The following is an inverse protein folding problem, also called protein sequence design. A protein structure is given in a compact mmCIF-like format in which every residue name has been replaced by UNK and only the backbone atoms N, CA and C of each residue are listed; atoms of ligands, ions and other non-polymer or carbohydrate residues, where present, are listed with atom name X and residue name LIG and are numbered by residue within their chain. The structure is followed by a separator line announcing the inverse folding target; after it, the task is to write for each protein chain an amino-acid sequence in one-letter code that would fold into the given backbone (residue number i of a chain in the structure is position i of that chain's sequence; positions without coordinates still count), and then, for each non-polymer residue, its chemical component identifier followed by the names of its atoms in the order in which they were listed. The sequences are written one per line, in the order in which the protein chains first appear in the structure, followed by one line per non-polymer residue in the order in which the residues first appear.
data_IF_276214189070
#
_entry.id   IF_276214189070
#
_cell.length_a   1.000
_cell.length_b   1.000
_cell.length_c   1.000
_cell.angle_alpha   90.00
_cell.angle_beta   90.00
_cell.angle_gamma   90.00
#
_symmetry.space_group_name_H-M   'P 1'
#
loop_
_entity.id
_entity.type
_entity.pdbx_description
1 polymer ?
#
# COMPACT_ATOMS: atom_id res chain seq x y z
N UNK A 1 -1.16 -27.47 -10.00
CA UNK A 1 0.00 -26.34 -10.75
C UNK A 1 -0.11 -25.54 -9.38
N UNK A 2 0.81 -25.38 -8.56
CA UNK A 2 1.44 -24.05 -7.78
C UNK A 2 1.32 -23.01 -8.21
N UNK A 3 0.71 -22.02 -7.67
CA UNK A 3 0.33 -20.26 -8.38
C UNK A 3 0.16 -19.56 -6.71
N UNK A 4 1.56 -19.32 -7.27
CA UNK A 4 1.69 -18.16 -6.06
C UNK A 4 1.20 -16.38 -6.76
N UNK A 5 0.41 -15.90 -5.97
CA UNK A 5 -0.29 -14.54 -6.17
C UNK A 5 0.26 -13.88 -5.42
N UNK A 6 0.27 -12.04 -5.50
CA UNK A 6 1.18 -11.79 -4.39
C UNK A 6 0.52 -10.26 -4.54
N UNK A 7 -0.17 -9.66 -3.76
CA UNK A 7 -0.55 -8.07 -3.79
C UNK A 7 0.42 -7.18 -2.68
N UNK A 8 1.12 -6.13 -3.41
CA UNK A 8 2.54 -5.87 -2.43
C UNK A 8 1.99 -4.07 -2.44
N UNK A 9 1.96 -3.90 -1.29
CA UNK A 9 1.76 -2.32 -0.77
C UNK A 9 3.32 -1.71 -0.46
N UNK A 10 3.19 -0.40 -0.40
CA UNK A 10 4.70 -0.29 0.64
C UNK A 10 4.79 -0.47 1.78
N UNK A 11 3.57 -1.29 2.48
CA UNK A 11 4.18 -1.72 3.93
C UNK A 11 3.60 -3.11 4.26
N UNK A 12 2.85 -3.82 3.46
CA UNK A 12 3.00 -5.30 3.20
C UNK A 12 2.97 -6.00 2.19
N UNK A 13 3.35 -7.09 1.92
CA UNK A 13 2.86 -8.10 1.07
C UNK A 13 2.12 -9.06 1.32
N UNK A 14 0.66 -8.94 0.42
CA UNK A 14 0.16 -10.22 0.89
C UNK A 14 0.18 -11.54 0.16
N UNK A 15 0.40 -12.33 0.37
CA UNK A 15 0.71 -13.60 -0.26
C UNK A 15 0.07 -15.06 -0.33
N UNK A 16 -0.97 -15.15 -1.58
CA UNK A 16 -1.46 -16.27 -1.87
C UNK A 16 -1.34 -17.50 -2.40
N UNK A 17 -1.04 -18.71 -1.49
CA UNK A 17 -0.52 -20.15 -2.71
C UNK A 17 -1.45 -20.78 -3.02
N UNK A 18 -2.01 -20.76 -4.44
CA UNK A 18 -3.15 -21.81 -4.53
C UNK A 18 -2.29 -23.24 -5.47
N UNK A 19 -3.13 -23.87 -4.53
CA UNK A 19 -2.76 -25.64 -5.26
C UNK A 19 -4.02 -25.69 -5.92
N UNK A 20 -4.03 -26.01 -7.86
CA UNK A 20 -5.22 -26.58 -8.42
C UNK A 20 -6.59 -25.58 -8.74
N UNK A 21 -6.36 -24.11 -8.26
CA UNK A 21 -6.91 -23.42 -7.95
C UNK A 21 -7.40 -22.83 -6.61
N UNK A 22 -7.34 -23.42 -5.96
CA UNK A 22 -7.93 -23.32 -4.43
C UNK A 22 -6.51 -22.45 -3.54
N UNK A 23 -6.99 -21.70 -2.78
CA UNK A 23 -5.99 -20.73 -1.60
C UNK A 23 -6.08 -21.94 -0.36
N UNK A 24 -4.51 -23.02 -0.56
CA UNK A 24 -3.76 -23.74 0.54
C UNK A 24 -3.12 -22.76 1.51
N UNK A 25 -2.52 -21.78 1.53
CA UNK A 25 -1.96 -21.09 2.21
C UNK A 25 -1.85 -19.31 1.76
N UNK A 26 -1.72 -18.69 2.88
CA UNK A 26 -1.76 -17.03 2.97
C UNK A 26 0.10 -16.57 4.01
N UNK A 27 0.12 -16.15 3.35
CA UNK A 27 1.56 -15.79 3.98
C UNK A 27 1.57 -13.89 3.99
N UNK A 28 2.14 -12.90 4.99
CA UNK A 28 2.12 -11.92 5.24
C UNK A 28 4.14 -11.56 5.28
N UNK A 29 3.95 -10.63 4.29
CA UNK A 29 5.92 -10.32 4.93
C UNK A 29 5.73 -8.73 4.48
N UNK A 30 7.09 -8.05 4.68
CA UNK A 30 7.10 -6.45 4.75
C UNK A 30 6.76 -6.54 2.89
N UNK A 31 6.61 -4.92 2.88
CA UNK A 31 5.86 -4.69 1.11
C UNK A 31 7.42 -4.46 0.64
N UNK A 32 6.75 -4.82 -0.77
CA UNK A 32 8.00 -4.70 -1.94
C UNK A 32 7.53 -3.66 -2.64
N UNK A 33 8.20 -2.68 -2.63
CA UNK A 33 7.81 -1.42 -3.54
C UNK A 33 9.28 -1.18 -4.13
N UNK A 34 10.01 -1.88 -5.08
CA UNK A 34 10.93 -1.32 -5.60
C UNK A 34 11.44 -0.34 -5.99
N UNK A 35 10.45 0.95 -5.79
CA UNK A 35 11.23 2.84 -5.25
C UNK A 35 11.94 3.05 -4.18
N UNK A 36 11.33 1.92 -3.27
CA UNK A 36 11.63 2.32 -1.99
C UNK A 36 12.44 1.41 -1.34
N UNK A 37 12.76 -0.16 -2.18
CA UNK A 37 12.93 -1.37 -1.46
C UNK A 37 14.49 -1.70 -2.46
N UNK A 38 15.15 -1.85 -2.43
CA UNK A 38 16.59 -2.21 -3.24
C UNK A 38 16.40 -3.66 -3.33
N UNK A 39 17.38 -4.47 -4.70
CA UNK A 39 16.81 -5.58 -5.18
C UNK A 39 17.63 -6.48 -4.30
N UNK A 40 18.40 -6.24 -3.42
CA UNK A 40 18.83 -7.38 -2.36
C UNK A 40 18.04 -6.98 -0.80
N UNK A 41 17.61 -5.79 -0.97
CA UNK A 41 16.54 -6.10 0.16
C UNK A 41 15.09 -7.27 -0.11
N UNK A 42 15.27 -6.96 -1.08
CA UNK A 42 13.50 -7.61 -1.97
C UNK A 42 14.32 -9.07 -1.66
N UNK A 43 15.27 -9.20 -2.29
CA UNK A 43 15.87 -11.16 -2.04
C UNK A 43 15.60 -11.18 -0.61
N UNK A 44 16.07 -10.37 0.11
CA UNK A 44 16.15 -10.92 1.92
C UNK A 44 14.82 -11.36 2.10
N UNK A 45 13.67 -9.93 1.67
CA UNK A 45 12.67 -10.21 2.31
C UNK A 45 11.79 -11.69 1.87
N UNK A 46 12.20 -12.03 0.50
CA UNK A 46 11.21 -13.23 -0.25
C UNK A 46 11.98 -14.13 0.54
N UNK A 47 13.57 -14.29 0.69
CA UNK A 47 13.96 -15.48 1.73
C UNK A 47 14.03 -15.63 2.77
N UNK A 48 13.36 -14.81 3.99
CA UNK A 48 13.52 -14.88 4.88
C UNK A 48 11.77 -15.06 5.49
N UNK A 49 10.77 -14.08 4.44
CA UNK A 49 9.72 -14.48 4.96
C UNK A 49 8.70 -14.77 4.63
N UNK A 50 9.13 -15.65 3.07
CA UNK A 50 8.30 -15.99 2.21
C UNK A 50 8.68 -17.48 1.89
N UNK A 51 10.02 -17.43 1.48
CA UNK A 51 10.76 -19.12 1.85
C UNK A 51 10.51 -19.99 2.49
N UNK A 52 10.48 -19.88 3.89
CA UNK A 52 10.26 -20.99 4.85
C UNK A 52 8.93 -21.52 5.00
N UNK A 53 7.94 -20.52 4.27
CA UNK A 53 6.29 -20.74 4.41
C UNK A 53 6.19 -21.71 2.90
N UNK A 54 7.18 -22.06 1.92
CA UNK A 54 6.82 -22.52 1.08
C UNK A 54 7.18 -23.85 0.44
N UNK A 55 6.50 -24.93 0.70
CA UNK A 55 6.69 -27.13 1.36
C UNK A 55 6.62 -27.33 -0.08
N UNK A 56 6.04 -26.97 -0.95
CA UNK A 56 6.43 -27.39 -2.70
C UNK A 56 7.06 -26.03 -3.45
N UNK A 57 7.57 -26.55 -4.83
CA UNK A 57 7.83 -25.83 -6.04
C UNK A 57 6.81 -25.15 -6.56
N UNK A 58 7.40 -23.92 -7.02
CA UNK A 58 6.15 -22.86 -7.48
C UNK A 58 5.86 -23.03 -8.99
N UNK A 59 5.25 -23.16 -9.97
CA UNK A 59 4.73 -23.34 -11.09
C UNK A 59 4.79 -21.99 -11.69
N UNK A 60 4.40 -21.17 -11.20
CA UNK A 60 4.09 -19.59 -11.66
C UNK A 60 3.98 -18.74 -10.42
N UNK A 61 4.32 -17.48 -10.95
CA UNK A 61 4.12 -16.70 -9.84
C UNK A 61 3.32 -15.05 -10.46
N UNK A 62 2.13 -14.18 -9.95
CA UNK A 62 1.70 -13.84 -10.55
C UNK A 62 1.65 -12.06 -9.35
N UNK A 63 2.40 -11.24 -9.29
CA UNK A 63 3.25 -10.27 -8.18
C UNK A 63 2.77 -8.50 -9.07
N UNK A 64 1.86 -8.26 -8.30
CA UNK A 64 1.08 -7.10 -7.96
C UNK A 64 1.68 -6.14 -7.38
N UNK A 65 2.31 -5.10 -7.64
CA UNK A 65 2.97 -4.39 -6.68
C UNK A 65 2.94 -3.01 -6.70
N UNK A 66 2.76 -2.15 -5.67
CA UNK A 66 3.31 -0.85 -5.84
C UNK A 66 4.42 -0.46 -6.16
N UNK A 67 4.51 0.91 -7.31
CA UNK A 67 5.91 0.85 -7.87
C UNK A 67 6.23 0.17 -8.58
N UNK A 68 5.53 -1.00 -9.30
CA UNK A 68 6.09 -2.04 -10.19
C UNK A 68 6.16 -1.58 -11.34
N UNK A 69 6.59 -0.50 -12.10
CA UNK A 69 6.28 0.08 -13.46
C UNK A 69 8.11 0.24 -14.16
N UNK A 70 7.49 0.21 -15.33
CA UNK A 70 8.93 0.01 -16.00
C UNK A 70 9.81 -0.66 -15.65
N UNK A 71 11.38 0.09 -15.84
CA UNK A 71 12.27 -0.70 -15.40
C UNK A 71 12.50 -1.30 -13.71
N UNK A 72 11.95 -0.97 -13.02
CA UNK A 72 11.27 -1.54 -11.59
C UNK A 72 10.67 -2.58 -11.21
N UNK A 73 9.40 -2.87 -12.62
CA UNK A 73 9.07 -4.37 -12.72
C UNK A 73 9.97 -5.05 -13.00
N UNK A 74 10.86 -4.92 -14.14
CA UNK A 74 12.39 -5.50 -14.05
C UNK A 74 12.78 -6.13 -13.22
N UNK A 75 12.82 -5.29 -12.35
CA UNK A 75 13.78 -5.82 -11.19
C UNK A 75 13.09 -6.82 -9.97
N UNK A 76 12.01 -6.64 -9.99
CA UNK A 76 11.53 -7.35 -9.14
C UNK A 76 10.94 -8.65 -9.64
N UNK A 77 10.68 -8.94 -11.14
CA UNK A 77 10.37 -10.22 -11.58
C UNK A 77 11.85 -10.58 -11.46
N UNK A 78 13.07 -10.14 -11.93
CA UNK A 78 14.23 -10.97 -11.80
C UNK A 78 14.92 -11.49 -10.09
N UNK A 79 14.67 -10.37 -9.62
CA UNK A 79 14.93 -11.34 -7.99
C UNK A 79 13.52 -12.85 -8.04
N UNK A 80 12.71 -12.37 -7.79
CA UNK A 80 11.44 -13.04 -7.87
C UNK A 80 11.85 -14.79 -8.43
N UNK A 81 12.06 -14.88 -9.75
CA UNK A 81 12.76 -16.02 -10.48
C UNK A 81 14.28 -16.30 -10.16
N UNK A 82 15.17 -15.48 -9.40
CA UNK A 82 16.02 -15.96 -9.02
C UNK A 82 15.98 -17.04 -7.34
N UNK A 83 15.07 -16.37 -6.49
CA UNK A 83 15.22 -16.77 -5.21
C UNK A 83 14.17 -18.05 -5.18
N UNK A 84 13.00 -17.86 -6.12
CA UNK A 84 12.03 -18.66 -6.40
C UNK A 84 12.51 -20.09 -7.17
N UNK A 85 13.48 -20.18 -8.00
CA UNK A 85 13.52 -20.78 -8.83
C UNK A 85 12.46 -21.02 -9.87
N UNK A 86 11.80 -20.19 -10.57
CA UNK A 86 10.55 -20.63 -11.69
C UNK A 86 10.95 -19.28 -12.54
N UNK A 87 10.64 -19.98 -13.61
CA UNK A 87 10.64 -18.98 -14.59
C UNK A 87 9.17 -18.15 -15.11
N UNK A 88 8.12 -18.57 -14.79
CA UNK A 88 6.56 -18.50 -15.25
C UNK A 88 6.10 -17.31 -14.01
N UNK A 89 7.35 -16.02 -14.24
CA UNK A 89 7.00 -14.98 -13.25
C UNK A 89 6.29 -13.76 -14.12
N UNK A 90 5.02 -13.22 -13.85
CA UNK A 90 4.75 -11.82 -14.09
C UNK A 90 4.24 -10.88 -13.35
N UNK A 91 5.05 -9.62 -13.40
CA UNK A 91 5.18 -8.69 -12.43
C UNK A 91 4.09 -7.34 -12.72
N UNK A 92 2.95 -7.10 -12.17
CA UNK A 92 2.57 -5.84 -12.65
C UNK A 92 2.08 -4.57 -11.32
N UNK A 93 1.46 -4.14 -11.84
CA UNK A 93 1.25 -2.77 -10.65
C UNK A 93 0.13 -2.92 -9.64
N UNK A 94 0.28 -2.86 -8.53
CA UNK A 94 -1.17 -2.81 -7.74
C UNK A 94 -2.13 -2.41 -8.47
N UNK A 95 -2.29 -1.22 -9.00
CA UNK A 95 -3.73 -0.95 -10.12
C UNK A 95 -3.67 -1.79 -10.76
N UNK A 96 -3.51 -2.67 -11.74
CA UNK A 96 -3.31 -3.44 -12.68
C UNK A 96 -4.01 -4.53 -11.95
N UNK A 97 -4.02 -4.59 -10.86
CA UNK A 97 -4.40 -6.10 -9.96
C UNK A 97 -5.66 -6.02 -9.38
N UNK A 98 -6.06 -4.36 -8.65
CA UNK A 98 -7.15 -3.77 -8.42
C UNK A 98 -8.06 -3.67 -9.40
N UNK A 99 -7.96 -3.06 -10.56
CA UNK A 99 -8.70 -3.68 -11.51
C UNK A 99 -8.96 -4.76 -11.99
N UNK A 100 -8.03 -5.69 -12.43
CA UNK A 100 -8.51 -6.60 -12.80
C UNK A 100 -9.37 -7.52 -11.51
N UNK A 101 -9.63 -7.36 -10.65
CA UNK A 101 -10.30 -7.95 -9.23
C UNK A 101 -11.36 -7.51 -9.09
N UNK A 102 -11.86 -6.29 -9.57
CA UNK A 102 -12.58 -5.61 -9.17
C UNK A 102 -13.47 -5.29 -10.41
N UNK A 103 -13.20 -5.03 -11.27
CA UNK A 103 -13.89 -4.88 -12.98
C UNK A 103 -13.99 -6.17 -13.70
N UNK A 104 -12.69 -7.42 -13.81
CA UNK A 104 -13.17 -8.18 -14.21
C UNK A 104 -12.70 -8.38 -15.47
N UNK A 105 -13.36 -8.41 -16.66
CA UNK A 105 -13.49 -8.50 -18.22
C UNK A 105 -14.42 -7.05 -18.35
N UNK A 106 -14.80 -6.46 -17.54
CA UNK A 106 -15.78 -5.41 -17.72
C UNK A 106 -15.05 -4.04 -17.88
N UNK A 107 -15.42 -2.99 -18.14
CA UNK A 107 -14.68 -1.52 -17.89
C UNK A 107 -15.44 -1.57 -16.59
N UNK A 108 -14.57 -0.22 -16.40
CA UNK A 108 -14.37 0.18 -14.95
C UNK A 108 -13.56 1.35 -14.74
N UNK A 109 -13.80 1.83 -13.23
CA UNK A 109 -12.99 2.60 -12.35
C UNK A 109 -12.15 1.43 -11.45
N UNK A 110 -11.01 1.39 -10.96
CA UNK A 110 -10.84 0.96 -10.27
C UNK A 110 -9.73 1.71 -9.29
N UNK A 111 -10.33 2.08 -8.06
CA UNK A 111 -9.47 2.78 -7.13
C UNK A 111 -8.40 1.97 -5.78
N UNK A 112 -7.49 2.34 -5.80
CA UNK A 112 -6.90 1.59 -4.31
C UNK A 112 -6.78 3.22 -3.21
N UNK A 113 -6.73 3.04 -2.84
CA UNK A 113 -6.97 3.53 -0.64
C UNK A 113 -5.99 2.88 0.05
N UNK A 114 -5.01 2.92 0.28
CA UNK A 114 -4.07 2.56 1.59
C UNK A 114 -3.03 3.78 1.81
N UNK A 115 -1.58 3.55 2.13
CA UNK A 115 -0.68 4.40 2.71
C UNK A 115 -0.68 5.35 1.16
N UNK A 116 -0.71 5.28 -0.14
CA UNK A 116 -0.77 5.88 -0.98
C UNK A 116 -2.18 6.10 -1.82
N UNK A 117 -2.85 7.02 -2.60
CA UNK A 117 -3.90 6.62 -3.27
C UNK A 117 -3.63 6.65 -5.12
N UNK A 118 -4.10 5.39 -5.08
CA UNK A 118 -4.31 5.85 -7.22
C UNK A 118 -5.65 5.17 -8.09
N UNK A 119 -5.52 5.72 -8.78
CA UNK A 119 -7.01 5.28 -9.87
C UNK A 119 -6.80 5.14 -11.22
N UNK A 120 -7.86 4.49 -11.94
CA UNK A 120 -7.68 3.83 -12.94
C UNK A 120 -8.97 3.83 -13.84
N UNK A 121 -8.97 4.12 -15.34
CA UNK A 121 -10.12 3.67 -16.14
C UNK A 121 -9.51 2.37 -17.10
N UNK A 122 -10.19 1.45 -16.58
CA UNK A 122 -9.78 0.20 -17.14
C UNK A 122 -10.80 -0.82 -18.11
N UNK A 123 -10.78 -1.14 -19.23
CA UNK A 123 -11.12 -1.93 -20.35
C UNK A 123 -11.71 -2.47 -20.44
N UNK A 124 -11.44 -3.61 -19.34
CA UNK A 124 -11.92 -5.34 -19.39
C UNK A 124 -10.35 -5.71 -19.30
N UNK A 125 -9.62 -5.26 -20.06
CA UNK A 125 -7.92 -6.17 -20.16
C UNK A 125 -6.52 -5.30 -19.39
N UNK A 126 -6.77 -3.66 -19.95
CA UNK A 126 -5.71 -3.08 -19.45
C UNK A 126 -6.07 -1.76 -18.90
N UNK A 127 -5.34 -1.04 -17.84
CA UNK A 127 -5.39 0.26 -17.69
C UNK A 127 -5.07 1.41 -19.05
N UNK A 128 -6.61 2.20 -19.15
CA UNK A 128 -6.39 2.89 -20.41
C UNK A 128 -6.17 4.53 -20.13
N UNK A 129 -6.22 4.77 -18.75
CA UNK A 129 -6.50 6.17 -18.30
C UNK A 129 -5.80 5.69 -16.78
N UNK A 130 -4.66 6.48 -16.23
CA UNK A 130 -4.29 6.60 -15.22
C UNK A 130 -4.25 8.45 -14.29
N UNK A 131 -4.78 8.51 -13.42
CA UNK A 131 -4.44 9.75 -12.42
C UNK A 131 -3.67 9.32 -12.10
N UNK A 132 -2.42 10.49 -12.06
CA UNK A 132 -1.08 10.38 -11.35
C UNK A 132 -0.78 10.62 -10.15
N UNK A 133 -0.77 9.74 -9.06
CA UNK A 133 -0.55 9.55 -7.60
C UNK A 133 0.53 10.90 -7.02
N UNK A 134 0.92 11.02 -7.52
CA UNK A 134 2.35 11.47 -7.04
C UNK A 134 2.66 11.58 -5.96
N UNK A 135 2.94 10.67 -5.22
CA UNK A 135 3.13 10.55 -3.78
C UNK A 135 2.58 11.63 -2.55
N UNK A 136 2.24 11.12 -1.66
CA UNK A 136 2.00 11.39 -0.03
C UNK A 136 2.00 12.92 0.29
N UNK A 137 3.54 13.54 -0.84
CA UNK A 137 3.37 15.41 -1.01
C UNK A 137 2.84 16.42 -1.95
N UNK A 138 3.13 15.91 -2.91
CA UNK A 138 2.46 16.07 -4.23
C UNK A 138 0.79 15.75 -4.78
N UNK A 139 0.40 14.63 -4.02
CA UNK A 139 -0.80 13.77 -4.34
C UNK A 139 -1.03 12.94 -3.22
N UNK A 140 -1.71 11.86 -3.62
CA UNK A 140 -2.04 10.52 -2.71
C UNK A 140 -3.50 11.09 -2.11
N UNK A 141 -4.34 12.00 -2.42
CA UNK A 141 -5.41 12.54 -1.87
C UNK A 141 -6.35 11.37 -1.29
N UNK A 142 -6.99 11.57 -0.21
CA UNK A 142 -8.09 10.41 0.42
C UNK A 142 -6.65 9.28 0.87
N UNK A 143 -5.22 9.45 0.66
CA UNK A 143 -4.87 8.01 1.40
C UNK A 143 -4.68 8.43 2.91
N UNK A 144 -4.31 7.01 3.29
CA UNK A 144 -3.59 7.18 5.01
C UNK A 144 -2.59 8.03 5.11
N UNK A 145 -1.29 8.29 4.28
CA UNK A 145 -0.44 9.27 4.55
C UNK A 145 -0.77 10.92 4.61
N UNK A 146 -1.78 11.36 3.37
CA UNK A 146 -2.45 12.45 3.49
C UNK A 146 -3.35 12.77 4.52
N UNK A 147 -3.82 11.66 4.82
CA UNK A 147 -5.08 11.93 5.81
C UNK A 147 -4.68 12.00 7.22
N UNK A 148 -3.11 11.55 7.60
CA UNK A 148 -2.30 11.33 9.01
C UNK A 148 -1.37 12.31 8.74
N UNK A 149 -1.40 12.73 7.41
CA UNK A 149 -0.27 14.52 7.27
C UNK A 149 -1.55 15.62 7.94
N UNK A 150 -2.22 15.69 7.20
CA UNK A 150 -3.39 16.41 8.03
C UNK A 150 -3.77 17.09 9.24
N UNK A 151 -4.24 15.56 9.58
CA UNK A 151 -4.20 15.23 11.15
C UNK A 151 -3.39 15.66 12.39
N UNK A 152 -1.96 15.45 11.75
CA UNK A 152 -1.18 15.89 12.68
C UNK A 152 -0.45 17.36 12.63
N UNK A 153 -0.77 17.78 10.92
CA UNK A 153 -0.58 19.17 11.13
C UNK A 153 -1.40 20.11 11.77
N UNK A 154 -3.05 19.36 12.15
CA UNK A 154 -4.02 20.73 12.52
C UNK A 154 -3.50 19.93 13.77
N UNK A 155 -3.24 18.81 14.60
CA UNK A 155 -3.39 18.55 15.92
C UNK A 155 -2.21 19.24 16.79
N UNK A 156 -1.06 19.13 15.56
CA UNK A 156 0.17 20.10 16.24
C UNK A 156 0.28 21.58 16.22
N UNK A 157 -0.67 22.44 15.41
CA UNK A 157 -1.22 23.64 15.68
C UNK A 157 -2.14 24.16 16.23
N UNK A 158 -2.78 23.54 17.64
CA UNK A 158 -3.96 23.10 18.21
C UNK A 158 -5.30 23.78 17.71
N UNK A 159 -5.05 23.36 16.47
CA UNK A 159 -6.50 23.46 15.45
C UNK A 159 -8.02 22.62 15.82
N UNK A 160 -7.30 21.30 16.12
CA UNK A 160 -8.29 20.49 16.91
C UNK A 160 -8.99 20.85 18.39
N UNK A 161 -10.27 20.21 18.26
CA UNK A 161 -10.80 20.50 19.89
C UNK A 161 -10.12 20.12 20.85
N UNK A 162 -10.23 20.25 22.50
CA UNK A 162 -9.33 19.69 23.69
C UNK A 162 -10.31 17.93 23.72
N UNK A 163 -10.82 17.63 23.02
CA UNK A 163 -11.98 16.52 23.25
C UNK A 163 -10.91 15.45 22.01
N UNK A 164 -10.45 15.61 21.02
CA UNK A 164 -9.65 15.26 19.56
C UNK A 164 -8.44 14.89 20.71
N UNK A 165 -7.60 16.09 21.00
CA UNK A 165 -6.62 16.38 21.84
C UNK A 165 -6.63 15.44 22.48
N UNK A 166 -7.41 15.29 23.58
CA UNK A 166 -7.45 13.94 24.90
C UNK A 166 -7.47 12.61 24.31
N UNK A 167 -8.35 12.18 23.30
CA UNK A 167 -8.16 10.73 22.67
C UNK A 167 -7.02 10.67 22.43
N UNK A 168 -6.49 11.72 21.23
CA UNK A 168 -4.83 11.50 20.86
C UNK A 168 -3.66 11.27 22.28
N UNK A 169 -3.78 11.90 22.67
CA UNK A 169 -2.61 11.70 23.86
C UNK A 169 -2.89 10.50 24.48
N UNK A 170 -4.63 10.01 25.25
CA UNK A 170 -4.85 8.88 25.62
C UNK A 170 -4.15 7.75 25.03
N UNK A 171 -4.26 7.83 23.32
CA UNK A 171 -3.78 6.37 22.94
C UNK A 171 -2.04 6.77 22.12
N UNK A 172 -1.89 7.59 22.09
CA UNK A 172 -0.51 7.97 21.59
C UNK A 172 0.73 8.46 22.65
N UNK A 173 1.95 7.77 23.23
CA UNK A 173 2.89 8.91 24.12
C UNK A 173 3.87 9.32 22.91
N UNK A 174 3.20 10.60 21.72
CA UNK A 174 4.10 11.27 21.21
C UNK A 174 4.23 12.52 21.73
N UNK A 175 5.51 12.70 21.56
CA UNK A 175 5.83 14.34 21.89
C UNK A 175 5.58 14.97 20.23
N UNK A 176 5.68 16.22 20.01
CA UNK A 176 6.17 17.37 19.15
C UNK A 176 7.01 17.04 18.62
N UNK A 177 8.23 17.16 19.19
CA UNK A 177 9.47 16.16 18.61
C UNK A 177 9.62 15.05 18.09
N UNK A 178 9.06 14.33 18.73
CA UNK A 178 9.37 12.38 18.56
C UNK A 178 8.43 12.15 16.80
N UNK A 179 7.15 13.46 16.88
CA UNK A 179 6.61 13.11 15.17
C UNK A 179 6.94 14.17 14.17
N UNK A 180 8.21 15.07 14.46
CA UNK A 180 8.88 15.92 13.32
C UNK A 180 9.80 15.00 13.44
N UNK A 181 10.23 14.36 14.11
CA UNK A 181 11.87 13.43 13.57
C UNK A 181 11.13 12.37 13.28
N UNK A 182 10.18 11.76 13.39
CA UNK A 182 9.56 10.60 12.45
C UNK A 182 9.36 10.87 11.08
N UNK A 183 8.89 12.14 10.49
CA UNK A 183 8.46 12.94 10.03
C UNK A 183 9.74 13.21 8.75
N UNK A 184 10.27 13.74 9.63
CA UNK A 184 11.64 14.71 8.82
C UNK A 184 13.09 13.57 8.75
N UNK A 185 12.88 13.00 9.38
CA UNK A 185 14.24 11.93 9.94
C UNK A 185 14.49 10.79 9.55
N UNK A 186 13.72 10.03 10.23
CA UNK A 186 13.29 8.77 9.67
C UNK A 186 12.87 7.97 8.53
N UNK A 187 13.30 6.65 7.91
CA UNK A 187 12.35 6.38 6.79
C UNK A 187 11.12 5.85 6.96
N UNK A 188 10.61 6.04 5.88
CA UNK A 188 9.00 5.74 5.48
C UNK A 188 7.91 6.79 6.26
N UNK A 189 8.33 8.03 6.34
CA UNK A 189 6.95 8.83 6.88
C UNK A 189 6.06 8.88 6.78
N UNK A 190 5.75 8.37 5.08
CA UNK A 190 4.23 7.92 4.62
C UNK A 190 3.86 6.76 5.48
N UNK A 191 4.19 5.79 5.66
CA UNK A 191 3.55 5.28 6.64
C UNK A 191 3.56 5.05 7.95
N UNK A 192 4.36 5.96 8.92
CA UNK A 192 3.92 6.69 9.67
C UNK A 192 2.72 7.51 9.99
N UNK A 193 2.86 8.57 8.86
CA UNK A 193 1.61 9.28 9.05
C UNK A 193 0.33 8.29 8.46
N UNK A 194 0.55 6.99 8.00
CA UNK A 194 -0.99 6.58 7.38
C UNK A 194 -1.30 5.73 8.62
N UNK A 195 -0.39 5.26 9.64
CA UNK A 195 -0.93 4.30 11.16
C UNK A 195 -1.99 5.36 11.66
N UNK A 196 -2.12 6.54 11.16
CA UNK A 196 -2.97 7.43 12.37
C UNK A 196 -4.45 7.15 11.38
N UNK A 197 -4.38 7.01 10.42
CA UNK A 197 -6.05 6.48 9.66
C UNK A 197 -6.98 5.26 10.72
N UNK A 198 -5.88 4.36 11.49
CA UNK A 198 -6.76 3.72 12.22
C UNK A 198 -7.46 4.79 13.48
N UNK A 199 -6.84 6.02 14.23
CA UNK A 199 -7.33 6.95 14.95
C UNK A 199 -8.51 7.50 14.22
N UNK A 200 -8.14 8.13 13.14
CA UNK A 200 -9.43 8.39 12.44
C UNK A 200 -10.54 7.81 11.89
N UNK A 201 -10.70 6.79 11.60
CA UNK A 201 -11.56 5.34 11.48
C UNK A 201 -12.18 5.24 12.95
N UNK A 202 -11.75 5.63 14.13
CA UNK A 202 -12.30 4.78 15.77
C UNK A 202 -12.98 5.96 15.77
N UNK A 203 -12.28 7.55 15.64
CA UNK A 203 -13.32 8.94 16.31
C UNK A 203 -13.52 9.49 15.03
N UNK A 204 -14.50 9.01 14.03
CA UNK A 204 -15.04 9.23 12.86
C UNK A 204 -16.23 9.47 13.03
N UNK A 205 -16.87 9.49 14.48
CA UNK A 205 -18.13 10.22 14.99
C UNK A 205 -17.46 11.54 15.54
N UNK A 206 -16.29 12.01 15.71
CA UNK A 206 -16.32 13.60 15.53
C UNK A 206 -16.66 14.10 14.54
N UNK A 207 -17.27 15.47 14.60
CA UNK A 207 -17.20 16.10 13.68
C UNK A 207 -16.15 16.42 12.66
N UNK A 208 -15.06 17.26 13.58
CA UNK A 208 -13.98 17.54 13.02
C UNK A 208 -12.82 16.66 12.20
N UNK A 209 -13.24 15.30 12.91
CA UNK A 209 -12.65 14.59 12.15
C UNK A 209 -13.66 13.82 10.86
N UNK A 210 -14.81 13.98 10.96
CA UNK A 210 -15.68 13.42 9.99
C UNK A 210 -14.96 14.92 8.53
N UNK A 211 -14.88 15.93 9.00
CA UNK A 211 -15.27 16.74 8.05
C UNK A 211 -13.67 16.68 7.21
N UNK A 212 -12.56 16.45 8.12
CA UNK A 212 -11.14 16.37 7.86
C UNK A 212 -11.36 14.89 6.12
N UNK A 213 -11.73 13.91 6.97
CA UNK A 213 -11.66 12.68 6.04
C UNK A 213 -12.40 13.28 4.79
N UNK A 214 -13.84 13.72 5.28
CA UNK A 214 -14.42 13.93 4.06
C UNK A 214 -13.83 15.10 3.05
N UNK A 215 -13.13 15.97 3.37
CA UNK A 215 -12.76 17.21 2.53
C UNK A 215 -11.45 16.24 1.92
N UNK A 216 -10.96 15.76 1.81
CA UNK A 216 -9.74 14.60 1.48
C UNK A 216 -10.46 13.75 0.37
N UNK A 217 -11.43 12.56 0.58
CA UNK A 217 -11.77 12.16 -0.36
C UNK A 217 -12.63 12.94 -1.59
N UNK A 218 -13.01 14.04 -1.22
CA UNK A 218 -13.95 15.00 -2.06
C UNK A 218 -13.00 15.34 -3.19
N UNK A 219 -11.30 15.41 -2.42
CA UNK A 219 -10.22 15.83 -3.01
C UNK A 219 -9.68 14.61 -4.31
N UNK A 220 -9.61 13.15 -3.79
CA UNK A 220 -9.60 12.09 -4.66
C UNK A 220 -10.59 12.10 -5.53
N UNK A 221 -11.95 12.25 -5.57
CA UNK A 221 -12.92 12.25 -6.53
C UNK A 221 -12.84 13.41 -7.47
N UNK A 222 -11.96 14.43 -7.34
CA UNK A 222 -12.35 15.72 -8.54
C UNK A 222 -10.96 15.19 -9.71
#
# INVERSE_FOLDING_TARGET
MNLLIADSGSTKTDWSLLQDGDVTKRVVSQGINPFMVPADEISRIVMQELIPHLSQPIDAIRFYGAGCRGKQRRVVKRVLQQVINTEDVNVESDLQGAAIALCREEKGIACILGTGSNSCLFDGQTIVENVAPLGFILGDEGSGAVLGRRFLSDLLKNQLSTQVRSCFEAQYSLSVEDIVQRVYKQPFPNRFMAGFAIFLGKYKHLEEIQALVKSEFERFFR
#
